data_IF_103970404867
#
_entry.id   IF_103970404867
#
_cell.length_a   1.000
_cell.length_b   1.000
_cell.length_c   1.000
_cell.angle_alpha   90.00
_cell.angle_beta   90.00
_cell.angle_gamma   90.00
#
_symmetry.space_group_name_H-M   'P 1'
#
loop_
_entity.id
_entity.type
_entity.pdbx_description
1 polymer ?
#
# COMPACT_ATOMS: atom_id res chain seq x y z
N UNK A 1 -42.97 38.54 59.38
CA UNK A 1 -42.83 38.08 57.91
C UNK A 1 -41.53 38.99 57.70
N UNK A 2 -40.02 38.52 57.42
CA UNK A 2 -39.93 37.70 56.72
C UNK A 2 -38.66 36.41 57.39
N UNK A 3 -38.61 35.49 56.89
CA UNK A 3 -37.17 34.60 57.31
C UNK A 3 -36.27 34.67 56.31
N UNK A 4 -35.22 35.24 56.24
CA UNK A 4 -34.09 35.37 55.04
C UNK A 4 -33.36 34.14 55.34
N UNK A 5 -33.23 33.12 54.74
CA UNK A 5 -32.57 32.12 54.57
C UNK A 5 -31.19 32.42 53.79
N UNK A 6 -29.95 32.35 54.50
CA UNK A 6 -29.11 32.57 53.60
C UNK A 6 -28.55 31.16 53.13
N UNK A 7 -28.16 31.37 51.47
CA UNK A 7 -27.89 30.20 51.03
C UNK A 7 -26.37 29.98 51.37
N UNK A 8 -26.01 28.84 51.01
CA UNK A 8 -23.92 28.69 50.91
C UNK A 8 -23.62 29.34 49.45
N UNK A 9 -22.36 29.97 49.86
CA UNK A 9 -21.90 30.09 48.55
C UNK A 9 -20.72 29.11 48.23
N UNK A 10 -20.70 28.45 47.27
CA UNK A 10 -19.65 27.04 46.84
C UNK A 10 -18.72 27.92 45.56
N UNK A 11 -17.84 28.61 46.20
CA UNK A 11 -16.64 28.84 45.04
C UNK A 11 -15.58 27.67 44.97
N UNK A 12 -15.92 27.28 43.66
CA UNK A 12 -14.70 26.34 43.04
C UNK A 12 -14.34 26.87 41.78
N UNK A 13 -12.97 26.60 41.65
CA UNK A 13 -12.25 27.48 40.71
C UNK A 13 -12.07 27.20 39.46
N UNK A 14 -11.15 28.14 38.30
CA UNK A 14 -11.24 27.98 36.83
C UNK A 14 -9.94 26.51 36.59
N UNK A 15 -10.52 25.19 36.66
CA UNK A 15 -9.48 24.46 35.98
C UNK A 15 -8.73 24.45 33.84
N UNK A 16 -7.90 25.75 34.20
CA UNK A 16 -7.02 25.56 32.88
C UNK A 16 -6.50 24.43 33.29
N UNK A 17 -6.48 23.35 32.21
CA UNK A 17 -5.28 22.21 32.02
C UNK A 17 -5.50 22.46 30.65
N UNK A 18 -4.26 22.63 29.53
CA UNK A 18 -3.78 22.53 28.24
C UNK A 18 -3.26 21.05 28.02
N UNK A 19 -4.38 19.96 27.70
CA UNK A 19 -3.60 18.76 26.98
C UNK A 19 -3.47 19.14 25.78
N UNK A 20 -2.00 18.85 25.79
CA UNK A 20 -1.02 18.82 24.19
C UNK A 20 -1.69 17.84 23.15
N UNK A 21 -2.20 17.99 22.27
CA UNK A 21 -2.63 16.88 21.09
C UNK A 21 -1.64 15.68 20.81
N UNK A 22 -1.59 14.39 20.87
CA UNK A 22 -1.16 13.49 20.19
C UNK A 22 -1.41 13.22 18.76
N UNK A 23 -0.66 13.95 17.75
CA UNK A 23 -1.02 13.97 16.30
C UNK A 23 -0.78 11.81 15.83
N UNK A 24 -1.98 11.30 15.40
CA UNK A 24 -2.03 10.56 15.19
C UNK A 24 -2.96 10.45 13.87
N UNK A 25 -2.11 10.78 12.59
CA UNK A 25 -2.41 10.47 11.00
C UNK A 25 -2.74 9.26 10.90
N UNK A 26 -4.07 9.39 10.05
CA UNK A 26 -4.45 8.06 9.31
C UNK A 26 -5.15 6.68 9.61
N UNK A 27 -6.38 6.74 9.68
CA UNK A 27 -6.97 5.37 9.26
C UNK A 27 -8.00 5.73 7.65
N UNK A 28 -7.77 4.79 6.91
CA UNK A 28 -8.58 5.19 5.48
C UNK A 28 -9.33 4.12 5.58
N UNK A 29 -10.48 3.93 4.87
CA UNK A 29 -12.08 3.57 5.08
C UNK A 29 -11.62 1.51 4.00
N UNK A 30 -10.79 1.14 4.50
CA UNK A 30 -10.63 -0.04 3.56
C UNK A 30 -10.83 -0.92 4.89
N UNK A 31 -11.00 -1.07 5.60
CA UNK A 31 -11.05 -2.22 7.04
C UNK A 31 -12.86 -2.59 7.22
N UNK A 32 -13.71 -2.86 6.20
CA UNK A 32 -14.86 -3.59 6.35
C UNK A 32 -14.53 -4.84 5.05
N UNK A 33 -13.95 -5.18 5.02
CA UNK A 33 -14.04 -7.11 4.23
C UNK A 33 -13.70 -7.79 4.82
N UNK A 34 -14.69 -8.86 5.48
CA UNK A 34 -14.36 -10.53 5.34
C UNK A 34 -13.97 -10.43 6.81
N UNK A 35 -14.99 -11.23 7.48
CA UNK A 35 -15.07 -12.16 8.26
C UNK A 35 -16.61 -13.34 8.36
N UNK A 36 -16.44 -14.36 7.79
CA UNK A 36 -17.28 -15.83 8.60
C UNK A 36 -16.27 -16.80 8.78
N UNK A 37 -16.16 -16.99 10.30
CA UNK A 37 -15.28 -18.04 11.18
C UNK A 37 -15.65 -19.46 10.45
N UNK A 38 -15.17 -20.69 10.98
CA UNK A 38 -14.39 -21.13 11.77
C UNK A 38 -14.14 -22.32 11.86
N UNK A 39 -12.96 -23.42 11.71
CA UNK A 39 -12.79 -24.48 12.97
C UNK A 39 -11.54 -25.34 12.02
N UNK A 40 -10.71 -25.13 12.87
CA UNK A 40 -9.45 -26.02 12.58
C UNK A 40 -9.80 -27.72 13.15
N UNK A 41 -9.63 -28.88 12.07
CA UNK A 41 -9.44 -29.93 12.32
C UNK A 41 -8.07 -30.04 12.23
N UNK A 42 -7.16 -31.23 12.86
CA UNK A 42 -6.27 -31.48 13.38
C UNK A 42 -6.30 -33.08 12.72
N UNK A 43 -5.86 -33.61 11.39
CA UNK A 43 -5.57 -34.59 11.31
C UNK A 43 -3.95 -34.96 9.80
N UNK A 44 -3.36 -35.74 10.28
CA UNK A 44 -1.69 -36.28 10.53
C UNK A 44 -1.69 -36.98 8.72
N UNK A 45 -0.68 -36.74 8.41
CA UNK A 45 -0.17 -37.19 6.86
C UNK A 45 0.18 -38.83 6.70
N UNK A 46 -0.31 -39.31 5.85
CA UNK A 46 0.78 -40.70 5.26
C UNK A 46 -0.27 -41.25 4.36
N UNK A 47 0.27 -41.60 3.31
CA UNK A 47 1.12 -41.77 1.97
C UNK A 47 0.09 -42.23 0.65
N UNK A 48 0.24 -41.88 -0.26
CA UNK A 48 0.17 -42.67 -1.85
C UNK A 48 0.25 -44.12 -1.94
N UNK A 49 -1.02 -44.52 -2.64
CA UNK A 49 -0.94 -46.06 -3.40
C UNK A 49 -1.55 -45.41 -4.68
N UNK A 50 -0.91 -46.02 -5.37
CA UNK A 50 -1.34 -46.23 -7.16
C UNK A 50 -2.29 -47.21 -7.18
N UNK A 51 -3.15 -47.06 -8.02
CA UNK A 51 -3.85 -48.31 -8.85
C UNK A 51 -4.60 -48.24 -10.39
N UNK A 52 -3.93 -48.91 -10.82
CA UNK A 52 -4.43 -48.13 -12.51
C UNK A 52 -5.73 -49.00 -13.00
N UNK A 53 -6.44 -48.48 -13.95
CA UNK A 53 -7.23 -48.88 -15.32
C UNK A 53 -8.57 -49.66 -14.71
N UNK A 54 -9.76 -49.42 -15.55
CA UNK A 54 -9.55 -49.31 -16.82
C UNK A 54 -9.86 -48.24 -17.97
N UNK A 55 -10.23 -48.26 -19.42
CA UNK A 55 -10.88 -47.50 -20.48
C UNK A 55 -12.00 -48.39 -21.19
N UNK A 56 -13.04 -47.37 -20.99
CA UNK A 56 -14.44 -47.82 -22.06
C UNK A 56 -14.33 -46.88 -23.10
N UNK A 57 -14.56 -47.26 -24.50
CA UNK A 57 -14.18 -46.54 -25.14
C UNK A 57 -15.50 -46.17 -25.73
N UNK A 58 -16.23 -45.06 -26.15
CA UNK A 58 -17.51 -44.68 -27.32
C UNK A 58 -16.85 -44.09 -28.52
N UNK A 59 -17.19 -44.05 -29.60
CA UNK A 59 -16.81 -43.91 -30.77
C UNK A 59 -17.86 -42.28 -31.30
N UNK A 60 -17.11 -41.83 -32.25
CA UNK A 60 -16.82 -40.48 -33.49
C UNK A 60 -18.57 -40.54 -33.85
N UNK A 61 -18.46 -39.17 -34.08
CA UNK A 61 -19.05 -39.47 -35.43
C UNK A 61 -18.40 -37.56 -36.39
N UNK A 62 -18.20 -37.59 -37.27
CA UNK A 62 -17.52 -36.71 -38.43
C UNK A 62 -18.29 -35.67 -38.89
N UNK A 63 -17.67 -34.75 -39.29
CA UNK A 63 -18.62 -33.42 -40.10
C UNK A 63 -16.80 -33.12 -40.88
N UNK A 64 -16.95 -33.06 -42.16
CA UNK A 64 -15.44 -32.89 -42.66
C UNK A 64 -15.68 -31.40 -43.21
N UNK A 65 -14.26 -31.26 -43.52
CA UNK A 65 -13.73 -30.09 -44.75
C UNK A 65 -13.71 -28.40 -43.95
N UNK A 66 -12.61 -27.63 -44.19
CA UNK A 66 -11.35 -27.53 -44.57
C UNK A 66 -10.57 -26.60 -44.55
N UNK A 67 -9.17 -26.93 -44.78
CA UNK A 67 -7.99 -26.13 -44.79
C UNK A 67 -7.82 -24.81 -45.03
N UNK A 68 -7.04 -23.59 -44.43
CA UNK A 68 -6.42 -22.83 -44.65
C UNK A 68 -5.14 -22.74 -43.53
N UNK A 69 -4.02 -23.05 -44.44
CA UNK A 69 -2.71 -22.30 -43.68
C UNK A 69 -2.94 -20.53 -43.41
N UNK A 70 -3.06 -19.96 -42.40
CA UNK A 70 -3.35 -18.72 -42.16
C UNK A 70 -1.80 -18.27 -40.96
N UNK A 71 0.10 -18.28 -41.87
CA UNK A 71 0.84 -17.91 -40.69
C UNK A 71 0.42 -16.37 -40.22
N UNK A 72 -0.20 -16.43 -39.02
CA UNK A 72 0.10 -15.24 -38.42
C UNK A 72 1.28 -14.58 -37.90
N UNK A 73 1.76 -14.04 -38.87
CA UNK A 73 2.48 -12.29 -38.05
C UNK A 73 2.08 -12.34 -36.90
N UNK A 74 3.10 -12.24 -36.08
CA UNK A 74 2.67 -11.53 -34.51
C UNK A 74 3.49 -10.53 -34.73
N UNK A 75 3.09 -9.40 -35.42
CA UNK A 75 3.42 -7.80 -35.72
C UNK A 75 3.18 -7.73 -33.97
N UNK A 76 4.33 -7.09 -33.35
CA UNK A 76 4.55 -6.74 -31.61
C UNK A 76 3.35 -5.55 -31.70
N UNK A 77 2.62 -5.01 -31.19
CA UNK A 77 1.92 -3.98 -30.93
C UNK A 77 2.97 -2.76 -30.75
N UNK A 78 3.47 -1.96 -31.54
CA UNK A 78 4.23 -0.94 -31.17
C UNK A 78 3.70 -0.17 -30.37
N UNK A 79 4.74 0.17 -29.43
CA UNK A 79 4.57 1.11 -28.12
C UNK A 79 4.29 2.19 -28.69
N UNK A 80 2.99 3.03 -28.58
CA UNK A 80 2.85 4.56 -28.57
C UNK A 80 4.22 5.33 -28.23
N UNK A 81 4.61 6.06 -29.38
CA UNK A 81 5.72 7.10 -28.75
C UNK A 81 4.63 7.87 -27.77
N UNK A 82 5.15 8.05 -26.41
CA UNK A 82 4.60 8.69 -25.58
C UNK A 82 4.80 10.32 -26.17
N UNK A 83 4.15 11.07 -26.25
CA UNK A 83 4.10 12.25 -26.64
C UNK A 83 4.18 13.20 -24.97
N UNK A 84 4.48 12.75 -24.17
CA UNK A 84 4.59 13.25 -22.89
C UNK A 84 6.15 13.46 -22.51
N UNK A 85 6.66 14.23 -22.22
CA UNK A 85 7.70 14.91 -22.06
C UNK A 85 8.69 14.04 -21.07
N UNK A 86 10.43 14.67 -20.65
CA UNK A 86 10.98 13.75 -19.89
C UNK A 86 9.59 13.14 -18.12
N UNK A 87 9.92 12.36 -17.81
CA UNK A 87 9.55 11.62 -17.11
C UNK A 87 10.41 11.87 -15.89
N UNK A 88 10.36 12.67 -14.93
CA UNK A 88 11.35 12.50 -13.57
C UNK A 88 11.67 11.34 -13.44
N UNK A 89 13.07 10.72 -13.46
CA UNK A 89 13.12 9.37 -12.80
C UNK A 89 13.80 9.66 -11.84
N UNK A 90 13.14 8.35 -10.76
CA UNK A 90 13.77 8.44 -9.47
C UNK A 90 14.78 8.02 -9.32
N UNK A 91 15.63 8.02 -8.08
CA UNK A 91 16.91 7.03 -7.19
C UNK A 91 16.49 5.64 -7.72
N UNK A 92 17.43 4.88 -7.70
CA UNK A 92 17.27 3.53 -8.12
C UNK A 92 17.35 2.72 -6.62
N UNK A 93 16.65 1.98 -6.14
CA UNK A 93 17.03 1.11 -5.02
C UNK A 93 18.17 0.81 -4.89
N UNK A 94 19.02 0.33 -4.13
CA UNK A 94 19.91 -0.25 -3.76
C UNK A 94 19.89 -1.71 -3.99
N UNK A 95 21.44 -2.49 -4.89
CA UNK A 95 21.24 -4.17 -4.66
C UNK A 95 21.18 -4.66 -3.29
N UNK A 96 20.44 -5.44 -2.92
CA UNK A 96 20.74 -6.12 -2.01
C UNK A 96 21.90 -6.57 -1.46
N UNK A 97 22.21 -6.82 -0.43
CA UNK A 97 23.34 -7.46 -0.04
C UNK A 97 24.33 -8.74 -1.15
N UNK A 98 23.56 -9.71 -1.41
CA UNK A 98 23.94 -10.44 -1.77
C UNK A 98 24.50 -10.03 -3.52
N UNK A 99 23.29 -9.03 -3.94
CA UNK A 99 23.46 -8.49 -5.50
C UNK A 99 24.75 -7.79 -5.58
N UNK A 100 25.54 -7.07 -4.18
CA UNK A 100 26.46 -5.77 -4.03
C UNK A 100 27.90 -7.21 -4.40
N UNK A 101 27.28 -8.36 -3.29
CA UNK A 101 28.80 -9.30 -3.77
C UNK A 101 28.81 -10.14 -4.68
N UNK A 102 27.93 -10.44 -5.59
CA UNK A 102 27.74 -10.87 -6.50
C UNK A 102 27.82 -10.03 -7.58
N UNK A 103 28.19 -8.47 -7.81
CA UNK A 103 28.69 -7.68 -8.53
C UNK A 103 30.40 -7.49 -8.31
N UNK A 104 30.82 -7.78 -7.15
CA UNK A 104 32.18 -7.27 -6.50
C UNK A 104 32.73 -8.74 -7.22
N UNK A 105 31.89 -9.89 -6.97
CA UNK A 105 32.71 -11.59 -7.18
C UNK A 105 32.55 -11.61 -8.78
N UNK A 106 31.88 -11.11 -9.48
CA UNK A 106 31.63 -10.90 -10.75
C UNK A 106 32.96 -10.55 -11.40
N UNK A 107 33.42 -9.48 -10.98
CA UNK A 107 34.03 -8.28 -11.35
C UNK A 107 35.52 -9.03 -11.83
N UNK A 108 35.78 -9.59 -10.48
CA UNK A 108 36.97 -10.63 -9.72
C UNK A 108 37.01 -12.22 -10.81
N UNK A 109 36.39 -12.83 -10.83
CA UNK A 109 35.85 -14.11 -11.02
C UNK A 109 36.00 -13.90 -12.69
N UNK A 110 35.02 -13.46 -13.30
CA UNK A 110 34.78 -13.51 -14.85
C UNK A 110 36.40 -13.29 -15.78
N UNK A 111 37.13 -12.45 -15.16
CA UNK A 111 38.30 -11.96 -16.04
C UNK A 111 39.35 -13.15 -15.55
N UNK A 112 39.36 -13.72 -14.76
CA UNK A 112 40.36 -15.30 -14.84
C UNK A 112 39.40 -16.29 -15.27
N UNK A 113 37.91 -16.13 -15.47
CA UNK A 113 38.10 -17.22 -16.45
C UNK A 113 36.77 -17.11 -17.45
N UNK A 114 37.36 -16.05 -18.77
CA UNK A 114 36.40 -15.81 -19.29
C UNK A 114 35.64 -16.49 -20.42
N UNK A 115 36.09 -18.10 -20.23
CA UNK A 115 35.15 -18.78 -20.92
C UNK A 115 33.84 -19.31 -20.23
N UNK A 116 33.95 -19.23 -19.08
CA UNK A 116 32.45 -19.72 -18.32
C UNK A 116 31.74 -18.84 -18.68
N UNK A 117 30.58 -19.50 -18.24
CA UNK A 117 29.08 -18.85 -18.90
C UNK A 117 28.37 -17.70 -17.26
N UNK A 118 27.80 -16.90 -17.60
CA UNK A 118 27.42 -16.26 -16.25
C UNK A 118 26.63 -16.98 -15.57
N UNK A 119 25.50 -18.25 -16.34
CA UNK A 119 24.86 -19.26 -15.27
C UNK A 119 25.72 -19.56 -14.04
N UNK A 120 27.06 -20.52 -14.80
CA UNK A 120 27.99 -21.04 -13.36
C UNK A 120 28.54 -20.23 -12.77
N UNK A 121 28.90 -19.06 -12.89
CA UNK A 121 29.41 -18.03 -12.27
C UNK A 121 28.70 -17.69 -11.24
N UNK A 122 27.17 -17.64 -11.42
CA UNK A 122 26.11 -17.47 -10.86
C UNK A 122 26.31 -18.41 -9.77
N UNK A 123 26.21 -20.21 -9.91
CA UNK A 123 25.94 -20.92 -9.23
C UNK A 123 27.35 -20.95 -8.05
N UNK A 124 28.56 -20.98 -8.66
CA UNK A 124 29.73 -20.33 -7.52
C UNK A 124 29.54 -19.56 -6.93
N UNK A 125 29.15 -18.51 -7.35
CA UNK A 125 28.73 -17.20 -6.15
C UNK A 125 27.68 -17.33 -4.92
N UNK A 126 26.88 -17.91 -5.62
CA UNK A 126 25.55 -18.51 -4.49
C UNK A 126 26.21 -18.94 -3.34
N UNK A 127 27.09 -20.43 -3.59
CA UNK A 127 27.90 -21.55 -3.30
C UNK A 127 28.73 -20.51 -1.85
N UNK A 128 29.67 -19.72 -2.41
CA UNK A 128 30.04 -18.57 -2.05
C UNK A 128 29.78 -18.08 -0.68
N UNK A 129 28.91 -17.47 -1.06
CA UNK A 129 27.87 -16.47 -0.37
C UNK A 129 27.29 -17.49 0.76
N UNK A 130 26.90 -18.89 0.94
CA UNK A 130 26.10 -19.38 1.62
C UNK A 130 27.60 -19.66 2.79
N UNK A 131 28.96 -20.12 1.97
CA UNK A 131 30.00 -20.93 2.76
C UNK A 131 30.81 -19.62 3.51
N UNK A 132 30.26 -18.39 2.72
CA UNK A 132 31.01 -17.10 3.43
C UNK A 132 31.00 -17.02 5.46
N UNK A 133 31.96 -16.38 5.73
CA UNK A 133 31.81 -15.83 7.22
C UNK A 133 31.27 -15.02 7.79
N UNK A 134 30.19 -14.85 8.86
CA UNK A 134 29.49 -13.98 9.18
C UNK A 134 30.42 -12.18 9.02
N UNK A 135 31.26 -12.34 9.18
CA UNK A 135 32.26 -11.00 9.41
C UNK A 135 31.76 -9.93 8.00
N UNK A 136 32.78 -11.10 7.04
CA UNK A 136 32.61 -10.89 5.33
C UNK A 136 31.60 -10.37 5.08
N UNK A 137 29.99 -11.26 5.71
CA UNK A 137 28.55 -10.75 5.10
C UNK A 137 28.34 -9.90 5.60
N UNK A 138 28.88 -9.23 6.86
CA UNK A 138 28.33 -8.26 7.94
C UNK A 138 28.97 -6.94 6.92
N UNK A 139 30.05 -7.13 6.01
CA UNK A 139 30.36 -6.36 5.64
C UNK A 139 29.37 -5.55 4.26
N UNK A 140 28.56 -6.60 3.61
CA UNK A 140 28.07 -6.73 2.72
C UNK A 140 26.50 -5.96 3.31
N UNK A 141 26.07 -6.58 4.27
CA UNK A 141 24.98 -6.37 4.84
C UNK A 141 24.99 -4.55 5.35
N UNK A 142 26.15 -3.83 5.94
CA UNK A 142 26.60 -2.68 6.28
C UNK A 142 26.79 -1.85 5.06
N UNK A 143 27.49 -2.01 3.61
CA UNK A 143 27.07 -1.53 2.55
C UNK A 143 26.05 -1.14 2.31
N UNK A 144 25.17 -2.06 2.31
CA UNK A 144 23.34 -1.89 1.68
C UNK A 144 22.84 -1.22 3.10
N UNK A 145 23.09 -1.04 4.16
CA UNK A 145 22.63 0.09 4.59
C UNK A 145 22.73 1.43 4.71
N UNK A 146 23.88 1.42 4.43
CA UNK A 146 24.70 2.60 4.13
C UNK A 146 23.49 3.16 3.05
N UNK A 147 23.60 2.35 2.13
CA UNK A 147 23.23 2.85 0.55
C UNK A 147 21.67 2.53 0.65
N UNK A 148 21.06 1.94 0.98
CA UNK A 148 19.01 2.54 1.78
C UNK A 148 19.33 3.35 2.10
N UNK A 149 20.32 4.24 3.75
CA UNK A 149 19.83 5.44 4.16
C UNK A 149 20.27 6.60 2.72
N UNK A 150 21.33 6.42 2.14
CA UNK A 150 21.68 7.49 0.63
C UNK A 150 20.50 7.50 -0.16
N UNK A 151 19.76 6.36 -0.60
CA UNK A 151 18.47 6.02 -1.16
C UNK A 151 17.52 7.05 -0.29
N UNK A 152 17.53 6.74 1.25
CA UNK A 152 16.09 7.15 0.96
C UNK A 152 16.05 8.62 1.46
N UNK A 153 17.32 9.26 1.65
CA UNK A 153 17.39 10.81 1.63
C UNK A 153 17.44 11.19 0.07
N UNK A 154 18.14 10.52 -0.91
CA UNK A 154 17.74 10.92 -2.16
C UNK A 154 15.85 10.56 -2.72
N UNK A 155 15.58 9.81 -2.18
CA UNK A 155 14.56 9.38 -2.45
C UNK A 155 13.72 10.35 -1.96
N UNK A 156 13.83 11.14 -0.81
CA UNK A 156 13.02 12.00 -0.23
C UNK A 156 12.99 13.21 -0.50
N UNK A 157 14.51 14.27 -1.13
CA UNK A 157 14.83 15.07 -1.72
C UNK A 157 14.29 15.18 -3.32
N UNK A 158 14.15 14.22 -3.97
CA UNK A 158 13.34 14.31 -5.57
C UNK A 158 11.83 14.12 -5.24
N UNK A 159 11.40 13.32 -4.11
CA UNK A 159 10.12 13.90 -4.12
C UNK A 159 9.72 14.66 -3.58
N UNK A 160 10.15 15.93 -2.79
CA UNK A 160 9.99 17.31 -2.33
C UNK A 160 10.67 17.51 -3.41
N UNK A 161 11.54 17.52 -4.30
CA UNK A 161 11.32 18.39 -5.62
C UNK A 161 10.44 18.51 -6.63
N UNK A 162 9.73 17.92 -6.92
CA UNK A 162 8.29 17.67 -7.58
C UNK A 162 7.51 18.44 -7.70
N UNK A 163 6.57 19.03 -8.77
CA UNK A 163 6.08 19.90 -8.62
C UNK A 163 4.84 18.59 -8.56
N UNK A 164 3.81 19.56 -8.30
CA UNK A 164 2.17 18.75 -8.28
C UNK A 164 1.74 18.02 -9.57
N UNK A 165 2.18 18.32 -11.01
CA UNK A 165 1.53 17.96 -11.78
C UNK A 165 3.35 17.27 -12.48
N UNK A 166 4.49 16.97 -11.62
CA UNK A 166 5.19 15.78 -11.80
C UNK A 166 4.95 14.74 -11.41
N UNK A 167 4.11 14.82 -10.07
CA UNK A 167 3.73 13.72 -9.45
C UNK A 167 2.51 13.19 -9.91
N UNK A 168 1.90 14.40 -10.43
CA UNK A 168 0.59 13.48 -11.64
C UNK A 168 1.27 12.76 -12.82
N UNK A 169 1.91 13.34 -13.33
CA UNK A 169 2.83 12.42 -14.45
C UNK A 169 3.17 10.80 -13.98
N UNK A 170 4.23 11.33 -13.51
CA UNK A 170 5.53 10.07 -12.53
C UNK A 170 4.01 9.00 -11.68
N UNK A 171 2.91 9.36 -11.43
CA UNK A 171 1.67 8.64 -11.10
C UNK A 171 0.94 8.00 -12.24
N UNK A 172 0.82 8.46 -13.41
CA UNK A 172 0.06 7.69 -14.28
C UNK A 172 1.19 7.08 -15.18
N UNK A 173 2.53 6.85 -14.95
CA UNK A 173 3.36 6.01 -15.26
C UNK A 173 3.74 5.00 -14.60
N UNK A 174 3.47 5.22 -13.41
CA UNK A 174 2.78 4.09 -12.44
C UNK A 174 2.10 3.06 -12.14
N UNK A 175 0.73 3.59 -12.66
CA UNK A 175 -0.57 3.33 -12.67
C UNK A 175 -0.29 2.15 -14.07
N UNK A 176 0.14 2.88 -15.31
CA UNK A 176 -0.11 1.90 -16.18
C UNK A 176 1.28 0.10 -16.02
N UNK A 177 1.95 0.76 -15.63
CA UNK A 177 3.15 -0.48 -14.61
C UNK A 177 2.20 -1.19 -13.97
N UNK A 178 1.70 -0.86 -13.39
CA UNK A 178 0.86 -1.74 -12.25
C UNK A 178 -0.11 -2.39 -12.88
N UNK A 179 -0.64 -1.70 -14.07
CA UNK A 179 -1.85 -2.64 -15.06
C UNK A 179 -1.22 -3.21 -15.83
N UNK A 180 0.38 -3.22 -15.81
CA UNK A 180 1.05 -4.28 -16.28
C UNK A 180 1.52 -5.00 -16.10
N UNK A 181 0.81 -5.25 -13.97
CA UNK A 181 1.29 -6.06 -13.10
C UNK A 181 2.06 -5.89 -12.34
N UNK A 182 2.76 -5.10 -12.85
CA UNK A 182 4.41 -4.51 -11.78
C UNK A 182 3.84 -3.81 -10.36
N UNK A 183 4.46 -4.71 -9.51
CA UNK A 183 3.97 -3.94 -8.01
C UNK A 183 4.63 -2.48 -7.80
N UNK A 184 4.32 -1.42 -8.10
CA UNK A 184 4.62 -0.38 -7.70
C UNK A 184 3.45 0.31 -6.79
N UNK A 185 4.23 1.41 -6.36
CA UNK A 185 3.77 2.35 -4.61
C UNK A 185 3.53 3.67 -5.72
N UNK A 186 2.21 4.01 -5.39
CA UNK A 186 2.25 5.81 -6.19
C UNK A 186 3.01 6.30 -5.34
N UNK A 187 3.03 7.96 -5.84
CA UNK A 187 3.53 9.28 -5.01
C UNK A 187 2.57 9.54 -4.54
N UNK A 188 2.56 10.20 -3.17
CA UNK A 188 1.54 10.83 -2.37
C UNK A 188 1.80 11.95 -2.76
N UNK A 189 0.83 12.72 -3.19
CA UNK A 189 1.40 14.35 -3.12
C UNK A 189 0.46 15.11 -1.65
N UNK A 190 1.06 15.93 -1.31
CA UNK A 190 1.04 16.43 0.20
C UNK A 190 -0.14 17.86 -0.67
N UNK A 191 -0.12 18.51 -1.75
CA UNK A 191 -0.90 19.79 -1.84
C UNK A 191 -1.96 19.18 -2.39
N UNK A 192 -2.53 17.84 -2.73
CA UNK A 192 -3.84 17.46 -2.94
C UNK A 192 -4.80 17.24 -1.39
N UNK A 193 -5.90 17.88 -2.12
CA UNK A 193 -7.09 18.16 -1.14
C UNK A 193 -7.43 16.62 -0.60
N UNK A 194 -7.29 16.00 0.84
CA UNK A 194 -8.09 14.91 1.35
C UNK A 194 -9.60 15.22 0.86
N UNK A 195 -10.22 14.47 0.49
CA UNK A 195 -12.03 14.04 0.98
C UNK A 195 -12.38 14.37 1.80
N UNK A 196 -13.43 15.16 1.77
CA UNK A 196 -13.71 15.97 3.24
C UNK A 196 -14.68 13.99 4.19
N UNK A 197 -15.06 14.29 5.46
CA UNK A 197 -14.77 13.09 6.19
C UNK A 197 -16.31 12.92 5.77
N UNK A 198 -17.10 11.22 5.56
CA UNK A 198 -18.49 11.24 5.45
C UNK A 198 -19.53 11.81 7.11
N UNK A 199 -20.28 12.00 7.00
CA UNK A 199 -21.08 12.33 8.35
C UNK A 199 -20.77 11.07 9.56
N UNK A 200 -20.79 9.73 9.15
CA UNK A 200 -20.74 8.95 10.01
C UNK A 200 -19.28 8.58 10.79
N UNK A 201 -18.45 9.59 9.42
CA UNK A 201 -16.75 9.11 9.87
C UNK A 201 -16.33 10.68 11.08
N UNK A 202 -17.10 11.64 11.32
CA UNK A 202 -17.21 12.87 11.54
C UNK A 202 -18.22 12.30 13.45
N UNK A 203 -18.96 11.77 13.53
CA UNK A 203 -19.77 10.79 13.97
C UNK A 203 -18.58 9.95 15.08
N UNK A 204 -18.24 9.23 14.46
CA UNK A 204 -17.14 8.02 14.79
C UNK A 204 -16.26 8.56 15.76
N UNK A 205 -15.49 9.81 15.28
CA UNK A 205 -14.27 10.82 15.69
C UNK A 205 -14.74 11.61 16.61
N UNK A 206 -15.89 12.34 17.32
CA UNK A 206 -16.75 12.96 18.06
C UNK A 206 -16.97 11.85 19.20
N UNK A 207 -17.77 10.45 19.06
CA UNK A 207 -18.04 9.77 19.96
C UNK A 207 -16.87 8.22 20.63
N UNK A 208 -15.95 8.65 19.59
CA UNK A 208 -14.59 7.66 19.60
C UNK A 208 -13.97 7.39 21.58
N UNK A 209 -15.02 6.52 22.23
CA UNK A 209 -14.30 6.62 23.52
C UNK A 209 -13.39 6.00 23.77
N UNK A 210 -11.71 5.24 23.80
CA UNK A 210 -11.31 4.91 24.01
C UNK A 210 -11.52 3.93 25.46
N UNK A 211 -12.22 2.75 25.69
CA UNK A 211 -12.37 1.75 26.28
C UNK A 211 -11.28 0.65 26.32
N UNK A 212 -10.52 1.31 27.14
CA UNK A 212 -9.13 0.14 26.87
C UNK A 212 -9.37 -1.31 27.17
N UNK A 213 -10.54 -1.60 27.97
CA UNK A 213 -11.16 -3.23 27.85
C UNK A 213 -11.74 -3.60 26.30
N UNK A 214 -12.58 -2.91 25.59
CA UNK A 214 -12.90 -3.61 24.27
C UNK A 214 -11.98 -3.49 23.25
N UNK A 215 -12.13 -4.30 22.17
CA UNK A 215 -10.93 -3.96 21.20
C UNK A 215 -11.38 -2.95 20.02
N UNK A 216 -10.49 -2.55 19.39
CA UNK A 216 -11.16 -1.13 18.56
C UNK A 216 -12.31 -1.83 17.39
N UNK A 217 -12.24 -2.99 17.46
CA UNK A 217 -13.10 -3.57 16.03
C UNK A 217 -14.79 -3.62 16.44
N UNK A 218 -14.89 -4.19 18.14
CA UNK A 218 -16.14 -4.11 18.91
C UNK A 218 -16.81 -2.71 19.06
N UNK A 219 -15.76 -1.53 19.54
CA UNK A 219 -15.75 -0.39 19.87
C UNK A 219 -16.61 0.12 18.57
N UNK A 220 -16.02 0.08 17.41
CA UNK A 220 -16.60 0.02 16.12
C UNK A 220 -17.96 -0.32 15.74
N UNK A 221 -17.97 -1.07 15.91
CA UNK A 221 -19.46 -2.02 15.66
C UNK A 221 -20.82 -1.21 16.48
N UNK A 222 -20.45 -1.34 17.94
CA UNK A 222 -21.32 -0.37 18.56
C UNK A 222 -21.40 1.14 18.20
N UNK A 223 -20.45 1.73 17.66
CA UNK A 223 -20.37 3.08 16.94
C UNK A 223 -21.41 2.76 15.42
N UNK A 224 -21.54 1.64 14.95
CA UNK A 224 -22.22 1.42 14.14
C UNK A 224 -23.70 1.25 13.95
N UNK A 225 -23.79 0.72 14.95
CA UNK A 225 -25.03 0.30 15.62
C UNK A 225 -25.93 1.37 16.00
N UNK A 226 -25.13 2.22 17.05
CA UNK A 226 -25.72 3.44 16.92
C UNK A 226 -25.82 4.55 16.39
N UNK A 227 -25.10 4.59 15.19
CA UNK A 227 -25.18 5.50 14.14
C UNK A 227 -26.89 4.83 13.21
N UNK A 228 -26.84 3.50 13.32
CA UNK A 228 -28.70 3.21 12.26
C UNK A 228 -29.43 3.64 13.33
N UNK A 229 -29.14 3.08 14.64
CA UNK A 229 -30.62 3.71 15.42
C UNK A 229 -30.46 5.34 15.40
N UNK A 230 -29.73 5.76 15.72
CA UNK A 230 -29.70 7.53 15.74
C UNK A 230 -30.87 7.94 14.34
N UNK A 231 -31.64 9.17 15.43
CA UNK A 231 -32.49 9.87 14.21
C UNK A 231 -31.91 10.71 13.55
N UNK A 232 -32.81 11.33 12.37
CA UNK A 232 -32.27 12.23 11.75
C UNK A 232 -31.93 13.61 12.01
N UNK A 233 -33.03 14.18 12.73
CA UNK A 233 -32.38 15.13 13.75
C UNK A 233 -31.09 15.17 14.16
N UNK A 234 -30.75 14.02 14.81
CA UNK A 234 -29.24 13.55 15.63
C UNK A 234 -28.10 13.63 14.95
N UNK A 235 -28.27 13.04 13.58
CA UNK A 235 -27.63 13.07 12.61
C UNK A 235 -27.53 14.19 11.85
N UNK A 236 -28.04 15.25 12.05
CA UNK A 236 -27.75 16.73 11.67
C UNK A 236 -26.68 16.94 11.32
N UNK A 237 -26.45 17.78 12.93
CA UNK A 237 -24.82 18.20 12.71
C UNK A 237 -23.98 17.43 12.12
N UNK A 238 -24.01 16.02 12.03
CA UNK A 238 -22.90 15.62 11.29
C UNK A 238 -22.95 15.97 9.80
N UNK A 239 -24.47 16.11 9.18
CA UNK A 239 -24.54 16.36 7.94
C UNK A 239 -24.01 17.72 7.40
N UNK A 240 -24.23 18.56 8.54
CA UNK A 240 -23.90 20.06 8.27
C UNK A 240 -22.93 19.92 8.18
N UNK A 241 -21.69 19.41 9.26
CA UNK A 241 -20.14 19.85 9.27
C UNK A 241 -19.46 18.74 8.05
N UNK A 242 -20.36 17.80 7.42
CA UNK A 242 -20.16 17.19 6.07
C UNK A 242 -20.16 18.44 4.96
N UNK A 243 -21.30 19.30 5.33
CA UNK A 243 -21.56 19.71 3.90
C UNK A 243 -20.61 20.71 3.96
N UNK A 244 -20.13 21.75 5.52
CA UNK A 244 -18.96 22.54 5.31
C UNK A 244 -17.96 22.19 4.96
N UNK A 245 -17.35 20.75 5.07
CA UNK A 245 -15.80 20.45 4.62
C UNK A 245 -15.89 20.10 3.17
N UNK A 246 -16.94 19.68 2.84
CA UNK A 246 -17.62 19.61 1.50
C UNK A 246 -16.82 20.39 0.99
N UNK A 247 -17.65 22.02 0.87
CA UNK A 247 -17.81 23.40 0.40
C UNK A 247 -16.21 23.73 0.16
N UNK A 248 -15.32 23.02 1.68
CA UNK A 248 -13.95 23.48 1.41
C UNK A 248 -13.38 22.64 0.77
N UNK A 249 -13.61 21.56 0.54
CA UNK A 249 -12.57 20.65 -0.54
C UNK A 249 -12.97 21.12 -1.54
N UNK A 250 -14.44 21.36 -1.49
CA UNK A 250 -14.57 21.66 -3.67
C UNK A 250 -13.70 22.87 -3.96
N UNK A 251 -13.83 23.81 -3.17
CA UNK A 251 -13.39 25.01 -3.24
C UNK A 251 -11.30 24.50 -3.47
N UNK A 252 -11.03 23.68 -2.74
CA UNK A 252 -9.41 23.43 -2.79
C UNK A 252 -9.13 22.77 -4.12
N UNK A 253 -10.04 21.63 -3.96
CA UNK A 253 -9.75 20.80 -5.14
C UNK A 253 -9.94 21.59 -6.58
N UNK A 254 -10.29 23.08 -6.65
CA UNK A 254 -10.30 23.09 -8.32
C UNK A 254 -9.27 23.92 -7.67
N UNK A 255 -8.64 24.96 -7.22
CA UNK A 255 -7.32 25.33 -6.84
C UNK A 255 -6.35 24.27 -7.62
N UNK A 256 -6.09 22.94 -7.00
CA UNK A 256 -5.39 22.15 -7.02
C UNK A 256 -5.37 21.57 -8.23
N UNK A 257 -6.62 21.50 -9.25
CA UNK A 257 -6.60 21.23 -10.67
C UNK A 257 -5.76 21.99 -11.11
N UNK A 258 -6.18 23.33 -10.96
CA UNK A 258 -5.41 24.85 -11.60
C UNK A 258 -4.16 24.93 -11.65
N UNK A 259 -3.37 24.18 -10.63
CA UNK A 259 -1.80 24.06 -10.31
C UNK A 259 -1.32 22.54 -11.26
N UNK A 260 -2.38 21.95 -11.77
CA UNK A 260 -1.65 20.53 -12.66
C UNK A 260 -1.76 21.00 -14.26
N UNK A 261 -2.48 22.16 -14.62
CA UNK A 261 -2.58 23.12 -16.07
C UNK A 261 -1.06 24.06 -16.27
#
# INVERSE_FOLDING_TARGET
>A
MEKFVRLPTISLSPIRQSFRLPSLAGFSVVFLRQYAAAKNSTRTKTPKSTTTKPRTTKQKNVGTKKSTAKTRTKTKPVKPKDDNGPIPEGPKNPGTPYTMFYADFYNQFKPDNPTLKVTEIGKIAGERWRSMPNNERETYLEKYRNAKSKFEDEFKTWKESLTSKEIAKVNEHRKLAKSKGKHVKLLKDSRKPKRPKTPFIHFITANKNFDESKTLIEQTQELVERWKSMSPEEKKPFEDLYAQDKAVYDSQILVYKKSLE
#
